data_IF_400267099321
#
_entry.id   IF_400267099321
#
_cell.length_a   1.000
_cell.length_b   1.000
_cell.length_c   1.000
_cell.angle_alpha   90.00
_cell.angle_beta   90.00
_cell.angle_gamma   90.00
#
_symmetry.space_group_name_H-M   'P 1'
#
loop_
_entity.id
_entity.type
_entity.pdbx_description
1 polymer ?
#
# COMPACT_ATOMS: atom_id res chain seq x y z
N UNK A 1 6.82 -18.15 -2.62
CA UNK A 1 6.16 -16.87 -2.60
C UNK A 1 5.93 -16.26 -1.22
N UNK A 2 6.84 -15.20 -1.24
CA UNK A 2 6.93 -14.13 -0.09
C UNK A 2 5.69 -13.30 0.14
N UNK A 3 4.99 -13.88 1.21
CA UNK A 3 3.89 -13.38 1.77
C UNK A 3 4.01 -12.27 2.48
N UNK A 4 4.23 -11.13 1.57
CA UNK A 4 4.09 -9.69 2.09
C UNK A 4 2.74 -9.41 2.64
N UNK A 5 2.67 -8.40 3.62
CA UNK A 5 1.76 -8.45 4.58
C UNK A 5 1.33 -6.79 3.84
N UNK A 6 0.29 -6.76 3.20
CA UNK A 6 -0.47 -5.97 2.78
C UNK A 6 -1.63 -5.41 3.78
N UNK A 7 -1.71 -3.67 3.98
CA UNK A 7 -2.59 -3.47 4.75
C UNK A 7 -2.82 -2.31 3.97
N UNK A 8 -4.68 -2.35 4.18
CA UNK A 8 -5.22 -0.97 3.31
C UNK A 8 -6.10 -0.07 4.50
N UNK A 9 -5.54 1.12 4.39
CA UNK A 9 -6.14 1.98 5.15
C UNK A 9 -7.22 2.89 4.30
N UNK A 10 -7.73 3.51 4.88
CA UNK A 10 -8.75 4.61 4.84
C UNK A 10 -9.42 4.72 3.40
N UNK A 11 -9.92 3.09 3.29
CA UNK A 11 -10.94 3.00 2.04
C UNK A 11 -11.85 4.02 1.66
N UNK A 12 -11.87 4.98 0.30
CA UNK A 12 -13.72 5.96 0.07
C UNK A 12 -13.86 5.38 -0.81
N UNK A 13 -15.16 5.87 -1.34
CA UNK A 13 -15.64 6.26 -2.20
C UNK A 13 -15.99 7.48 -2.36
N UNK A 14 -15.33 7.77 -4.09
CA UNK A 14 -15.34 8.97 -4.74
C UNK A 14 -16.61 8.70 -5.51
N UNK A 15 -17.61 9.66 -5.33
CA UNK A 15 -18.80 9.31 -6.52
C UNK A 15 -18.92 10.42 -7.48
N UNK A 16 -17.96 11.14 -7.87
CA UNK A 16 -17.59 12.17 -8.66
C UNK A 16 -17.17 11.51 -9.91
N UNK A 17 -15.88 10.68 -9.62
CA UNK A 17 -15.63 9.56 -10.58
C UNK A 17 -15.59 8.61 -10.61
N UNK A 18 -16.69 7.99 -10.26
CA UNK A 18 -17.21 6.73 -9.24
C UNK A 18 -16.07 5.80 -9.24
N UNK A 19 -15.19 6.05 -8.81
CA UNK A 19 -14.05 5.44 -8.23
C UNK A 19 -14.06 4.91 -6.55
N UNK A 20 -12.97 3.77 -6.59
CA UNK A 20 -12.68 3.19 -4.83
C UNK A 20 -11.54 3.85 -4.76
N UNK A 21 -11.19 4.63 -3.67
CA UNK A 21 -10.01 5.10 -3.63
C UNK A 21 -9.17 4.43 -2.10
N UNK A 22 -7.97 4.54 -2.10
CA UNK A 22 -7.28 3.63 -1.07
C UNK A 22 -6.23 3.82 -0.50
N UNK A 23 -5.36 4.51 0.59
CA UNK A 23 -3.76 4.24 0.65
C UNK A 23 -3.97 2.16 1.09
N UNK A 24 -2.82 2.14 0.48
CA UNK A 24 -2.16 0.46 0.44
C UNK A 24 -1.30 0.70 1.06
N UNK A 25 -0.68 0.17 1.89
CA UNK A 25 1.00 -0.15 2.69
C UNK A 25 1.11 -1.59 2.22
N UNK A 26 2.57 -1.89 1.37
CA UNK A 26 3.03 -2.56 1.45
C UNK A 26 4.50 -2.89 2.20
N UNK A 27 4.16 -3.73 3.68
CA UNK A 27 5.37 -4.36 4.17
C UNK A 27 6.45 -5.53 3.60
N UNK A 28 7.73 -4.73 3.19
CA UNK A 28 8.74 -5.21 2.74
C UNK A 28 9.59 -5.55 3.50
N UNK A 29 10.02 -6.43 4.45
CA UNK A 29 11.07 -6.46 5.61
C UNK A 29 10.90 -5.16 6.25
N UNK A 30 12.26 -4.30 6.56
CA UNK A 30 12.12 -3.39 7.15
C UNK A 30 12.10 -1.95 6.82
N UNK A 31 11.43 -2.31 5.25
CA UNK A 31 10.75 -1.01 4.66
C UNK A 31 9.07 -1.33 4.23
N UNK A 32 8.44 -0.04 4.44
CA UNK A 32 7.04 0.20 4.71
C UNK A 32 6.51 1.30 3.11
N UNK A 33 6.11 0.87 2.23
CA UNK A 33 5.89 1.38 0.98
C UNK A 33 3.68 1.70 1.37
N UNK A 34 3.74 3.19 0.75
CA UNK A 34 2.81 3.25 0.54
C UNK A 34 2.42 3.56 -0.57
N UNK A 35 1.08 3.74 -1.26
CA UNK A 35 0.60 3.55 -2.35
C UNK A 35 -0.92 4.03 -2.54
N UNK A 36 -1.13 5.26 -2.86
CA UNK A 36 -2.43 5.94 -3.18
C UNK A 36 -2.71 4.96 -4.50
N UNK A 37 -3.96 4.20 -4.52
CA UNK A 37 -4.62 3.76 -5.17
C UNK A 37 -5.62 3.70 -5.74
N UNK A 38 -6.75 3.75 -6.70
CA UNK A 38 -7.70 3.70 -7.31
C UNK A 38 -8.37 3.38 -7.95
N UNK A 39 -9.26 2.79 -7.92
CA UNK A 39 -10.24 1.76 -8.92
C UNK A 39 -11.34 2.42 -9.71
N UNK A 40 -11.45 2.09 -11.06
CA UNK A 40 -12.89 2.35 -11.45
C UNK A 40 -14.01 1.56 -11.09
N UNK A 41 -15.10 1.87 -10.14
CA UNK A 41 -16.12 -0.01 -9.86
C UNK A 41 -17.07 1.07 -9.38
N UNK A 42 -18.46 0.75 -9.85
CA UNK A 42 -19.74 1.14 -9.25
C UNK A 42 -19.59 0.87 -7.60
N UNK A 43 -20.54 1.84 -6.93
CA UNK A 43 -21.04 1.72 -5.55
C UNK A 43 -21.68 0.74 -4.75
N UNK A 44 -22.15 -0.14 -5.65
CA UNK A 44 -22.65 -1.48 -5.59
C UNK A 44 -21.30 -2.83 -5.69
N UNK A 45 -20.27 -1.87 -6.09
CA UNK A 45 -19.44 -3.68 -5.75
C UNK A 45 -18.96 -3.86 -4.53
N UNK A 46 -19.33 -5.17 -4.51
CA UNK A 46 -18.60 -5.94 -2.86
C UNK A 46 -17.47 -5.12 -2.49
N UNK A 47 -17.27 -5.07 -1.15
CA UNK A 47 -15.67 -4.42 -0.61
C UNK A 47 -15.24 -4.99 -1.25
N UNK A 48 -15.22 -6.54 -0.86
CA UNK A 48 -13.78 -7.51 -1.07
C UNK A 48 -13.18 -7.74 -2.70
N UNK A 49 -14.34 -7.57 -3.70
CA UNK A 49 -13.13 -7.05 -4.99
C UNK A 49 -12.89 -5.54 -5.31
N UNK A 50 -13.00 -5.09 -4.27
CA UNK A 50 -12.38 -3.60 -4.75
C UNK A 50 -11.37 -3.61 -3.91
N UNK A 51 -11.30 -3.72 -2.55
CA UNK A 51 -9.95 -4.21 -1.62
C UNK A 51 -8.75 -5.18 -2.59
N UNK A 52 -9.92 -6.05 -3.34
CA UNK A 52 -8.81 -7.34 -3.98
C UNK A 52 -8.29 -6.21 -5.68
N UNK A 53 -8.96 -5.27 -6.04
CA UNK A 53 -8.60 -4.14 -7.21
C UNK A 53 -7.32 -3.47 -6.58
N UNK A 54 -7.75 -2.76 -5.16
CA UNK A 54 -6.68 -1.58 -5.07
C UNK A 54 -5.12 -2.17 -4.48
N UNK A 55 -5.47 -3.91 -3.89
CA UNK A 55 -4.55 -4.42 -3.39
C UNK A 55 -3.30 -5.06 -4.84
N UNK A 56 -4.15 -5.40 -5.78
CA UNK A 56 -3.31 -5.95 -7.03
C UNK A 56 -2.94 -4.62 -7.76
N UNK A 57 -3.37 -3.25 -7.44
CA UNK A 57 -3.16 -2.35 -8.28
C UNK A 57 -1.97 -1.53 -7.09
N UNK A 58 -1.78 -1.74 -5.96
CA UNK A 58 -0.32 -1.73 -5.36
C UNK A 58 0.82 -2.39 -5.73
N UNK A 59 0.27 -3.70 -5.47
CA UNK A 59 1.39 -5.16 -5.67
C UNK A 59 1.93 -4.56 -7.27
N UNK A 60 1.25 -4.38 -8.16
CA UNK A 60 1.80 -3.90 -9.43
C UNK A 60 2.85 -2.69 -9.32
N UNK A 61 2.46 -1.78 -8.90
CA UNK A 61 2.96 -0.80 -8.61
C UNK A 61 4.32 -0.91 -7.36
N UNK A 62 4.49 -1.66 -6.98
CA UNK A 62 5.47 -1.96 -6.36
C UNK A 62 6.40 -2.99 -6.55
N UNK A 63 6.15 -3.92 -7.43
CA UNK A 63 6.89 -4.65 -8.29
C UNK A 63 7.48 -4.03 -9.46
N UNK A 64 6.92 -2.92 -10.22
CA UNK A 64 7.19 -2.03 -11.52
C UNK A 64 8.44 -0.81 -11.10
N UNK A 65 8.30 -1.28 -9.64
CA UNK A 65 9.49 0.07 -9.25
C UNK A 65 9.56 1.85 -9.84
N UNK A 66 7.76 2.24 -10.37
CA UNK A 66 7.88 3.47 -10.63
C UNK A 66 6.84 4.00 -9.79
N UNK A 67 6.76 5.31 -10.77
CA UNK A 67 5.40 6.21 -9.70
C UNK A 67 5.95 6.28 -8.89
N UNK A 68 4.71 7.54 -7.72
CA UNK A 68 5.02 8.34 -6.72
C UNK A 68 4.57 6.83 -5.53
N UNK A 69 5.74 6.91 -4.09
CA UNK A 69 5.40 5.90 -3.33
C UNK A 69 5.72 7.01 -1.78
N UNK A 70 5.27 6.73 -1.02
CA UNK A 70 5.98 6.95 0.47
C UNK A 70 6.55 5.62 0.69
N UNK A 71 7.76 6.22 1.38
CA UNK A 71 8.63 4.81 1.82
C UNK A 71 9.01 5.52 3.16
N UNK A 72 8.66 4.15 4.27
CA UNK A 72 9.11 4.37 5.70
C UNK A 72 9.94 3.16 5.73
N UNK A 73 11.66 3.74 6.27
CA UNK A 73 12.69 2.70 6.54
C UNK A 73 12.84 3.20 8.21
N UNK A 74 12.97 1.52 8.57
CA UNK A 74 13.38 1.55 10.09
C UNK A 74 14.59 1.84 10.23
N UNK A 75 15.64 3.24 10.65
CA UNK A 75 16.64 3.22 10.51
C UNK A 75 16.72 2.67 12.13
N UNK A 76 17.56 1.48 12.37
CA UNK A 76 18.24 1.32 13.41
C UNK A 76 18.86 2.20 13.57
N UNK A 77 19.77 3.05 14.82
CA UNK A 77 20.39 3.51 15.12
C UNK A 77 21.79 2.23 15.16
N UNK A 78 22.86 3.07 14.38
CA UNK A 78 23.87 2.32 14.66
C UNK A 78 24.17 1.76 15.97
N UNK A 79 25.03 0.62 16.15
CA UNK A 79 25.10 0.05 17.46
C UNK A 79 26.43 1.42 18.33
N UNK A 80 26.28 2.55 19.13
CA UNK A 80 27.13 2.79 19.73
C UNK A 80 28.13 2.33 20.74
N UNK A 81 29.26 1.94 19.71
CA UNK A 81 30.52 1.11 20.46
C UNK A 81 30.75 2.33 21.46
N UNK A 82 30.41 1.75 22.85
CA UNK A 82 30.73 2.24 23.75
C UNK A 82 30.10 1.82 25.01
N UNK A 83 30.15 0.65 25.70
CA UNK A 83 30.22 0.13 26.92
C UNK A 83 30.48 -1.36 27.02
N UNK A 84 31.12 -1.02 28.19
CA UNK A 84 31.23 -2.73 28.45
C UNK A 84 30.52 -3.28 29.22
#
# INVERSE_FOLDING_TARGET
>A
MQTRQIQMNDVMYNAAEQCFEALVTIHDGDCSRKYACSINAPMTMPFAQAALGLSKQAERRHLGRGGMYSELRVQQPAPRNGRP
#
